data_IF_724163895699
#
_entry.id   IF_724163895699
#
_cell.length_a   1.000
_cell.length_b   1.000
_cell.length_c   1.000
_cell.angle_alpha   90.00
_cell.angle_beta   90.00
_cell.angle_gamma   90.00
#
_symmetry.space_group_name_H-M   'P 1'
#
loop_
_entity.id
_entity.type
_entity.pdbx_description
1 polymer ?
#
# COMPACT_ATOMS: atom_id res chain seq x y z
N UNK A 1 -32.10 10.38 11.08
CA UNK A 1 -31.86 11.56 11.11
C UNK A 1 -31.38 12.19 9.94
N UNK A 2 -31.97 12.95 9.16
CA UNK A 2 -31.05 13.92 7.55
C UNK A 2 -30.78 15.34 8.51
N UNK A 3 -30.02 15.90 7.56
CA UNK A 3 -29.17 17.00 7.94
C UNK A 3 -29.21 17.29 6.32
N UNK A 4 -29.78 18.73 5.98
CA UNK A 4 -29.51 18.48 4.83
C UNK A 4 -30.20 18.15 3.24
N UNK A 5 -31.02 16.65 3.81
CA UNK A 5 -31.66 16.43 3.20
C UNK A 5 -33.36 15.84 3.51
N UNK A 6 -34.52 16.13 2.91
CA UNK A 6 -35.11 15.73 2.62
C UNK A 6 -36.36 14.66 2.69
N UNK A 7 -35.03 13.63 2.46
CA UNK A 7 -35.60 11.92 2.10
C UNK A 7 -34.28 11.22 2.42
N UNK A 8 -34.03 11.42 3.75
CA UNK A 8 -33.23 10.39 4.25
C UNK A 8 -33.16 8.64 4.18
N UNK A 9 -32.00 8.40 3.02
CA UNK A 9 -32.22 7.14 2.68
C UNK A 9 -31.33 6.30 3.77
N UNK A 10 -30.63 6.67 4.64
CA UNK A 10 -30.31 5.58 5.68
C UNK A 10 -30.54 6.16 7.13
N UNK A 11 -30.37 5.33 8.20
CA UNK A 11 -30.25 6.01 9.39
C UNK A 11 -29.74 7.76 9.99
N UNK A 12 -28.65 7.56 9.45
CA UNK A 12 -28.30 8.93 9.48
C UNK A 12 -27.76 9.49 7.85
N UNK A 13 -28.24 10.65 7.44
CA UNK A 13 -27.92 10.83 6.02
C UNK A 13 -27.74 12.29 6.22
N UNK A 14 -26.76 12.91 5.61
CA UNK A 14 -25.90 14.21 5.80
C UNK A 14 -25.49 14.66 3.74
N UNK A 15 -26.60 15.89 3.39
CA UNK A 15 -26.45 16.11 1.71
C UNK A 15 -25.34 17.46 2.86
N UNK A 16 -24.32 17.48 1.95
CA UNK A 16 -23.38 18.59 2.43
C UNK A 16 -21.62 17.97 3.01
N UNK A 17 -21.24 19.20 3.96
CA UNK A 17 -20.21 18.59 4.21
C UNK A 17 -20.08 18.42 5.96
N UNK A 18 -19.03 17.30 6.12
CA UNK A 18 -19.63 17.13 7.69
C UNK A 18 -18.20 16.80 8.26
N UNK A 19 -18.34 17.90 9.68
CA UNK A 19 -17.12 17.60 10.34
C UNK A 19 -17.36 16.96 11.85
N UNK A 20 -16.94 16.08 11.89
CA UNK A 20 -16.52 15.02 12.96
C UNK A 20 -15.15 15.74 14.46
N UNK A 21 -16.06 16.18 15.75
CA UNK A 21 -14.79 16.56 16.24
C UNK A 21 -15.13 17.19 17.77
N UNK A 22 -14.57 17.23 18.76
CA UNK A 22 -14.75 17.57 20.21
C UNK A 22 -14.35 19.18 20.38
N UNK A 23 -13.48 20.01 19.57
CA UNK A 23 -13.75 21.71 19.81
C UNK A 23 -14.43 22.10 18.41
N UNK A 24 -14.78 23.48 18.92
CA UNK A 24 -15.36 24.43 18.17
C UNK A 24 -14.66 24.40 17.14
N UNK A 25 -13.42 24.55 16.63
CA UNK A 25 -12.60 24.60 15.10
C UNK A 25 -13.00 23.61 14.48
N UNK A 26 -13.22 22.20 14.82
CA UNK A 26 -14.11 21.33 13.93
C UNK A 26 -15.18 21.83 13.54
N UNK A 27 -16.38 21.86 14.98
CA UNK A 27 -17.74 21.60 15.29
C UNK A 27 -18.28 22.74 14.34
N UNK A 28 -17.73 23.69 13.88
CA UNK A 28 -18.05 25.05 13.27
C UNK A 28 -17.30 25.44 12.30
N UNK A 29 -16.57 24.18 12.01
CA UNK A 29 -15.64 24.30 10.02
C UNK A 29 -16.88 24.20 9.05
N UNK A 30 -16.54 25.01 8.20
CA UNK A 30 -17.53 25.21 6.87
C UNK A 30 -16.99 24.09 6.17
N UNK A 31 -17.27 22.85 6.11
CA UNK A 31 -16.24 21.90 5.41
C UNK A 31 -17.65 22.03 4.19
N UNK A 32 -16.84 21.94 2.79
CA UNK A 32 -16.93 21.85 1.57
C UNK A 32 -18.03 20.81 1.42
N UNK A 33 -19.62 20.76 0.81
CA UNK A 33 -19.99 19.46 0.28
C UNK A 33 -19.60 18.83 -0.42
N UNK A 34 -19.77 17.38 0.62
CA UNK A 34 -19.40 16.37 -0.57
C UNK A 34 -17.44 15.66 0.59
N UNK A 35 -17.32 16.45 1.58
CA UNK A 35 -16.12 16.37 2.23
C UNK A 35 -16.43 15.91 3.28
N UNK A 36 -15.76 15.38 4.28
CA UNK A 36 -15.36 15.07 5.21
C UNK A 36 -13.89 14.76 6.12
N UNK A 37 -14.43 15.80 7.53
CA UNK A 37 -13.23 16.09 8.27
C UNK A 37 -13.27 15.02 9.37
N UNK A 38 -12.32 14.67 10.24
CA UNK A 38 -12.51 13.78 11.12
C UNK A 38 -11.21 14.22 12.47
N UNK A 39 -11.66 14.62 13.72
CA UNK A 39 -10.91 15.37 14.54
C UNK A 39 -10.13 14.01 15.15
N UNK A 40 -9.37 13.73 15.48
CA UNK A 40 -8.80 12.52 16.00
C UNK A 40 -8.03 11.44 15.20
N UNK A 41 -8.24 9.98 15.43
CA UNK A 41 -7.88 9.10 14.73
C UNK A 41 -9.23 8.21 14.42
N UNK A 42 -8.82 7.84 12.86
CA UNK A 42 -9.72 6.68 12.34
C UNK A 42 -9.62 5.48 12.24
N UNK A 43 -10.44 4.76 13.22
CA UNK A 43 -10.84 3.22 12.94
C UNK A 43 -11.62 2.49 12.20
N UNK A 44 -11.05 1.78 11.34
CA UNK A 44 -11.87 0.89 10.65
C UNK A 44 -11.84 -0.39 10.69
N UNK A 45 -12.88 -1.10 11.72
CA UNK A 45 -12.45 -2.33 12.24
C UNK A 45 -11.33 -2.76 13.47
N UNK A 46 -11.17 -1.54 13.95
CA UNK A 46 -10.39 -1.40 15.80
C UNK A 46 -11.37 -0.18 16.47
N UNK A 47 -11.39 -0.64 17.54
CA UNK A 47 -12.16 0.07 18.46
C UNK A 47 -11.16 1.24 19.22
N UNK A 48 -10.24 1.04 19.02
CA UNK A 48 -8.68 1.83 19.80
C UNK A 48 -7.67 2.02 18.76
N UNK A 49 -7.80 3.05 18.08
CA UNK A 49 -7.27 3.32 16.74
C UNK A 49 -5.80 3.71 17.66
N UNK A 50 -4.65 3.19 17.14
CA UNK A 50 -3.13 4.12 17.78
C UNK A 50 -2.71 5.10 16.94
N UNK A 51 -3.10 5.29 15.79
CA UNK A 51 -3.00 6.33 14.60
C UNK A 51 -3.63 7.12 14.28
N UNK A 52 -3.72 8.09 13.27
CA UNK A 52 -4.57 8.82 12.33
C UNK A 52 -5.67 8.10 11.68
N UNK A 53 -4.99 6.87 10.91
CA UNK A 53 -5.54 5.95 9.99
C UNK A 53 -5.53 4.24 10.63
N UNK A 54 -5.94 3.85 11.36
CA UNK A 54 -5.95 2.52 11.85
C UNK A 54 -6.73 1.57 11.24
N UNK A 55 -6.39 0.42 10.39
CA UNK A 55 -7.28 -0.60 10.34
C UNK A 55 -7.64 -1.84 11.16
N UNK A 56 -6.92 -1.83 11.97
CA UNK A 56 -6.81 -2.79 13.06
C UNK A 56 -6.01 -4.18 12.68
N UNK A 57 -6.08 -5.23 13.64
CA UNK A 57 -5.50 -6.50 13.87
C UNK A 57 -6.63 -7.64 13.43
N UNK A 58 -7.90 -7.39 13.89
CA UNK A 58 -8.65 -8.48 13.90
C UNK A 58 -9.89 -8.48 12.44
N UNK A 59 -9.45 -8.37 11.56
CA UNK A 59 -9.85 -8.34 10.05
C UNK A 59 -10.08 -9.95 9.68
N UNK A 60 -10.45 -11.40 9.98
CA UNK A 60 -10.61 -12.25 10.08
C UNK A 60 -9.62 -12.82 8.14
N UNK A 61 -8.45 -13.22 7.99
CA UNK A 61 -7.93 -13.66 6.84
C UNK A 61 -8.56 -12.68 5.85
N UNK A 62 -8.49 -11.36 5.48
CA UNK A 62 -8.62 -10.33 4.88
C UNK A 62 -7.30 -9.74 4.66
N UNK A 63 -6.36 -10.93 3.66
CA UNK A 63 -5.20 -10.28 3.11
C UNK A 63 -5.20 -9.02 2.25
N UNK A 64 -5.82 -8.21 2.46
CA UNK A 64 -6.52 -6.88 1.60
C UNK A 64 -6.84 -5.59 2.71
N UNK A 65 -6.02 -4.67 3.02
CA UNK A 65 -6.40 -3.48 3.76
C UNK A 65 -6.58 -2.21 3.29
N UNK A 66 -6.18 -2.36 2.02
CA UNK A 66 -6.47 -1.37 1.00
C UNK A 66 -6.77 -2.06 -0.33
N UNK A 67 -7.87 -1.93 -0.63
CA UNK A 67 -8.39 -2.35 -1.96
C UNK A 67 -7.86 -1.24 -3.82
N UNK A 68 -6.88 -1.18 -3.97
CA UNK A 68 -6.81 0.17 -5.11
C UNK A 68 -7.71 -0.80 -6.25
N UNK A 69 -7.67 -1.98 -6.36
CA UNK A 69 -8.47 -2.09 -8.23
C UNK A 69 -9.03 -3.40 -7.59
N UNK A 70 -10.06 -3.66 -7.84
CA UNK A 70 -10.80 -5.20 -7.27
C UNK A 70 -12.02 -5.37 -8.42
N UNK A 71 -11.94 -6.30 -9.32
CA UNK A 71 -12.72 -7.21 -10.30
C UNK A 71 -12.72 -8.61 -9.89
N UNK A 72 -13.85 -8.47 -9.41
CA UNK A 72 -14.29 -10.39 -9.17
C UNK A 72 -12.62 -10.59 -8.87
N UNK A 73 -12.22 -11.37 -8.81
CA UNK A 73 -10.94 -12.31 -8.60
C UNK A 73 -9.20 -11.48 -8.74
N UNK A 74 -9.53 -10.24 -9.64
CA UNK A 74 -8.32 -9.83 -10.05
C UNK A 74 -8.44 -8.22 -8.92
N UNK A 75 -7.47 -8.75 -8.12
CA UNK A 75 -7.38 -7.35 -7.08
C UNK A 75 -6.00 -6.69 -7.09
N UNK A 76 -5.09 -5.67 -6.20
CA UNK A 76 -4.52 -5.40 -6.39
C UNK A 76 -4.58 -4.24 -4.94
N UNK A 77 -3.36 -4.07 -4.11
CA UNK A 77 -3.33 -3.38 -3.06
C UNK A 77 -2.38 -3.72 -2.34
N UNK A 78 -2.76 -2.86 -0.78
CA UNK A 78 -1.76 -3.27 0.28
C UNK A 78 -2.59 -4.20 1.27
N UNK A 79 -2.23 -5.44 2.27
CA UNK A 79 -2.73 -5.93 2.98
C UNK A 79 -1.35 -6.30 4.00
N UNK A 80 -1.81 -7.02 5.19
CA UNK A 80 -0.85 -7.82 5.84
C UNK A 80 -1.25 -9.25 5.98
N UNK A 81 0.05 -10.09 6.47
CA UNK A 81 0.28 -11.33 6.72
C UNK A 81 -0.64 -11.50 7.79
N UNK A 82 -1.28 -12.57 7.73
CA UNK A 82 -2.95 -12.80 8.76
C UNK A 82 -2.19 -13.96 9.68
N UNK A 83 -0.93 -14.32 9.75
CA UNK A 83 0.16 -15.13 10.53
C UNK A 83 0.93 -13.80 11.13
N UNK A 84 1.68 -13.33 10.66
CA UNK A 84 3.15 -12.92 10.37
C UNK A 84 3.15 -11.31 11.14
N UNK A 85 1.82 -10.55 10.66
CA UNK A 85 2.38 -9.27 10.61
C UNK A 85 2.77 -8.72 9.82
N UNK A 86 3.13 -9.24 8.56
CA UNK A 86 3.98 -8.64 7.48
C UNK A 86 3.57 -8.09 6.60
N UNK A 87 3.95 -6.68 6.29
CA UNK A 87 3.52 -6.11 5.03
C UNK A 87 3.28 -6.83 3.72
N UNK A 88 2.08 -6.70 2.97
CA UNK A 88 1.55 -7.75 1.82
C UNK A 88 1.49 -6.34 0.49
N UNK A 89 2.13 -6.06 -0.17
CA UNK A 89 2.01 -5.49 -1.46
C UNK A 89 1.40 -6.40 -2.51
N UNK A 90 0.55 -6.56 -3.19
CA UNK A 90 -0.31 -7.78 -4.23
C UNK A 90 -0.81 -6.78 -4.95
N UNK A 91 -0.71 -7.55 -6.30
CA UNK A 91 -1.28 -7.41 -7.83
C UNK A 91 -1.83 -8.85 -7.97
N UNK A 92 -2.61 -8.73 -9.13
CA UNK A 92 -3.02 -9.97 -9.60
C UNK A 92 -1.73 -11.15 -10.60
N UNK A 93 -1.81 -12.56 -10.67
CA UNK A 93 -0.40 -13.16 -11.13
C UNK A 93 -0.38 -12.77 -12.43
N UNK A 94 -1.60 -12.21 -13.02
CA UNK A 94 -1.02 -11.79 -14.45
C UNK A 94 -0.45 -10.39 -14.83
N UNK A 95 -0.38 -9.75 -13.59
CA UNK A 95 0.02 -8.09 -13.37
C UNK A 95 1.53 -8.24 -12.88
N UNK A 96 2.57 -7.15 -13.08
CA UNK A 96 3.60 -6.88 -11.95
C UNK A 96 3.25 -6.32 -11.08
N UNK A 97 4.12 -6.13 -9.80
CA UNK A 97 4.26 -4.50 -9.11
C UNK A 97 5.59 -4.05 -9.45
N UNK A 98 5.40 -2.32 -9.90
CA UNK A 98 6.05 -1.50 -10.70
C UNK A 98 5.81 0.17 -9.59
N UNK A 99 7.28 0.14 -9.50
CA UNK A 99 7.58 1.59 -8.55
C UNK A 99 8.36 2.16 -10.39
N UNK A 100 8.25 3.78 -9.65
CA UNK A 100 8.87 4.51 -11.25
C UNK A 100 8.27 5.54 -10.87
N UNK A 101 8.43 6.72 -11.52
CA UNK A 101 7.59 8.03 -11.92
C UNK A 101 6.62 8.15 -12.32
N UNK A 102 5.90 9.39 -12.57
CA UNK A 102 4.73 9.88 -13.17
C UNK A 102 5.21 10.85 -13.87
N UNK A 103 5.15 11.18 -15.15
CA UNK A 103 5.37 12.20 -15.48
C UNK A 103 4.77 14.03 -14.95
N UNK A 104 5.96 15.04 -15.17
CA UNK A 104 5.12 16.00 -14.57
C UNK A 104 4.68 16.43 -15.54
N UNK A 105 5.19 16.14 -16.60
CA UNK A 105 4.68 16.92 -18.22
C UNK A 105 2.88 17.10 -17.94
N UNK A 106 2.95 15.50 -17.95
CA UNK A 106 1.12 15.25 -17.85
C UNK A 106 0.78 14.98 -16.59
N UNK A 107 1.64 14.39 -15.63
CA UNK A 107 1.00 14.02 -14.04
C UNK A 107 -0.16 12.46 -14.11
N UNK A 108 0.33 11.92 -15.55
CA UNK A 108 -0.48 10.20 -15.37
C UNK A 108 0.03 9.49 -16.10
N UNK A 109 1.39 10.14 -17.30
CA UNK A 109 1.71 8.54 -17.76
C UNK A 109 2.85 8.34 -16.52
N UNK A 110 3.27 6.55 -16.10
CA UNK A 110 3.90 6.42 -15.72
C UNK A 110 5.18 5.43 -16.13
N UNK A 111 6.33 5.42 -15.94
CA UNK A 111 7.31 5.08 -16.49
C UNK A 111 8.34 4.03 -15.20
N UNK A 112 8.13 2.77 -15.31
CA UNK A 112 8.54 1.99 -14.46
C UNK A 112 10.31 1.54 -14.64
N UNK A 113 10.49 2.15 -13.24
CA UNK A 113 12.10 1.88 -12.83
C UNK A 113 11.86 0.19 -12.09
N UNK A 114 11.41 -0.25 -11.32
CA UNK A 114 11.39 -1.63 -10.86
C UNK A 114 10.15 -2.19 -11.22
N UNK A 115 10.22 -3.22 -11.34
CA UNK A 115 9.73 -4.31 -11.70
C UNK A 115 9.56 -5.52 -11.36
N UNK A 116 8.46 -5.72 -10.58
CA UNK A 116 8.48 -7.51 -9.43
C UNK A 116 7.29 -8.45 -10.28
N UNK A 117 7.94 -9.04 -11.35
CA UNK A 117 6.97 -9.93 -12.40
C UNK A 117 6.36 -11.55 -11.57
N UNK A 118 5.13 -11.12 -11.06
CA UNK A 118 4.42 -12.48 -10.11
C UNK A 118 4.55 -13.46 -11.26
N UNK A 119 4.43 -13.48 -12.77
CA UNK A 119 4.30 -14.78 -13.44
C UNK A 119 5.57 -15.77 -13.06
N UNK A 120 6.95 -14.72 -13.34
CA UNK A 120 8.20 -15.63 -13.39
C UNK A 120 8.41 -16.11 -11.43
N UNK A 121 7.93 -15.18 -10.92
CA UNK A 121 7.77 -15.75 -9.06
C UNK A 121 7.56 -17.19 -8.98
N UNK A 122 6.46 -17.76 -9.56
CA UNK A 122 5.70 -18.65 -9.38
C UNK A 122 6.04 -19.88 -10.25
N UNK A 123 6.89 -19.77 -11.52
CA UNK A 123 7.43 -20.94 -12.39
C UNK A 123 8.72 -21.63 -12.49
N UNK A 124 9.25 -20.67 -10.62
CA UNK A 124 11.06 -20.67 -10.72
C UNK A 124 10.88 -22.14 -9.07
N UNK A 125 10.28 -22.71 -8.44
CA UNK A 125 10.69 -23.37 -7.02
C UNK A 125 12.02 -23.36 -6.36
N UNK A 126 12.85 -22.81 -7.37
CA UNK A 126 14.32 -22.76 -6.58
C UNK A 126 15.20 -21.23 -6.75
N UNK A 127 14.05 -20.41 -7.17
CA UNK A 127 15.20 -19.03 -7.14
C UNK A 127 14.24 -17.74 -6.54
N UNK A 128 13.85 -18.04 -5.89
CA UNK A 128 12.70 -16.96 -5.25
C UNK A 128 13.79 -15.87 -4.68
N UNK A 129 13.77 -14.83 -5.27
CA UNK A 129 13.90 -13.57 -5.37
C UNK A 129 15.66 -13.02 -4.42
N UNK A 130 16.60 -13.69 -5.37
CA UNK A 130 17.59 -13.01 -4.54
C UNK A 130 18.46 -11.95 -5.38
N UNK A 131 18.41 -10.60 -4.87
CA UNK A 131 18.70 -9.40 -5.40
C UNK A 131 20.00 -9.65 -5.44
N UNK A 132 20.53 -10.07 -6.22
CA UNK A 132 22.48 -10.28 -6.69
C UNK A 132 22.67 -9.11 -6.98
N UNK A 133 23.28 -8.50 -5.46
CA UNK A 133 24.20 -7.64 -5.79
C UNK A 133 25.41 -8.22 -6.33
N UNK A 134 25.87 -7.44 -7.80
CA UNK A 134 27.02 -7.79 -8.51
C UNK A 134 28.04 -7.25 -7.45
N UNK A 135 29.01 -8.62 -6.62
CA UNK A 135 29.60 -8.33 -6.39
C UNK A 135 31.00 -7.81 -7.61
N UNK A 136 31.60 -6.92 -7.42
CA UNK A 136 32.78 -6.87 -8.59
C UNK A 136 33.94 -7.03 -7.67
N UNK A 137 33.73 -8.54 -8.17
CA UNK A 137 35.06 -9.26 -7.87
C UNK A 137 36.04 -8.68 -8.31
N UNK A 138 37.33 -7.33 -8.84
CA UNK A 138 38.07 -7.33 -9.40
C UNK A 138 39.32 -8.45 -9.17
N UNK A 139 39.56 -9.19 -10.24
CA UNK A 139 40.62 -10.24 -10.53
C UNK A 139 41.74 -9.61 -10.14
N UNK A 140 42.12 -9.03 -8.84
CA UNK A 140 43.17 -9.36 -8.55
C UNK A 140 44.19 -10.50 -8.66
N UNK A 141 45.62 -10.24 -10.28
CA UNK A 141 46.03 -11.62 -10.57
C UNK A 141 47.34 -12.10 -9.21
N UNK A 142 47.23 -13.43 -8.85
CA UNK A 142 48.15 -13.64 -7.65
C UNK A 142 49.23 -13.86 -8.51
N UNK A 143 50.38 -12.92 -8.24
CA UNK A 143 51.64 -12.97 -8.54
C UNK A 143 52.54 -14.12 -7.53
N UNK A 144 52.66 -15.23 -8.59
CA UNK A 144 53.15 -16.35 -8.36
C UNK A 144 54.77 -16.11 -8.31
N UNK A 145 55.71 -15.85 -7.36
CA UNK A 145 57.23 -15.63 -7.09
C UNK A 145 57.45 -17.08 -7.09
N UNK A 146 58.01 -17.70 -8.42
CA UNK A 146 58.69 -19.12 -8.42
C UNK A 146 60.09 -18.93 -7.76
N UNK A 147 60.31 -19.66 -7.07
CA UNK A 147 61.92 -20.05 -6.11
C UNK A 147 62.09 -20.86 -6.67
N UNK A 148 63.15 -21.31 -7.51
CA UNK A 148 63.54 -22.01 -7.65
C UNK A 148 65.00 -22.37 -6.91
N UNK A 149 65.22 -23.06 -5.96
CA UNK A 149 66.92 -23.59 -5.00
C UNK A 149 67.35 -24.23 -6.58
N UNK A 150 68.05 -24.03 -6.81
CA UNK A 150 69.55 -24.94 -7.35
C UNK A 150 70.77 -24.32 -7.48
#
# INVERSE_FOLDING_TARGET
>A
VGIGETAPGGKLSVLGGMAVGSTTAYSQAAVTSGNLIIQGNVGIGTTNPSTKLDFGTSVPNVGQIISIYNTGNVKSGIGMDSVNAGMRIYSPISQQIQLGSISTADGVTFAPAVTVDLNKATSASGRRGRVNYCHWEQQVPQLEFYLSLE
#
